data_IF_007488432498
#
_entry.id   IF_007488432498
#
_cell.length_a   1.000
_cell.length_b   1.000
_cell.length_c   1.000
_cell.angle_alpha   90.00
_cell.angle_beta   90.00
_cell.angle_gamma   90.00
#
_symmetry.space_group_name_H-M   'P 1'
#
loop_
_entity.id
_entity.type
_entity.pdbx_description
1 polymer ?
#
# COMPACT_ATOMS: atom_id res chain seq x y z
N UNK A 1 19.36 -21.05 -0.38
CA UNK A 1 19.23 -20.28 -1.12
C UNK A 1 18.39 -18.99 -0.19
N UNK A 2 19.38 -17.71 -0.26
CA UNK A 2 18.92 -16.58 0.47
C UNK A 2 17.45 -16.41 0.55
N UNK A 3 16.64 -16.42 1.87
CA UNK A 3 15.61 -15.84 1.65
C UNK A 3 14.98 -14.56 1.18
N UNK A 4 13.78 -14.78 0.08
CA UNK A 4 13.31 -13.61 -0.32
C UNK A 4 12.71 -12.65 0.22
N UNK A 5 13.40 -11.17 0.50
CA UNK A 5 12.97 -10.27 1.62
C UNK A 5 12.12 -9.00 0.43
N UNK A 6 11.12 -8.49 0.61
CA UNK A 6 10.39 -7.71 0.29
C UNK A 6 10.43 -6.62 1.45
N UNK A 7 10.14 -5.29 1.43
CA UNK A 7 9.69 -4.14 1.83
C UNK A 7 8.25 -3.62 1.85
N UNK A 8 7.81 -2.88 3.17
CA UNK A 8 6.41 -2.66 2.66
C UNK A 8 6.25 -1.31 3.46
N UNK A 9 6.29 -0.20 2.83
CA UNK A 9 6.34 1.02 3.25
C UNK A 9 5.13 1.65 2.92
N UNK A 10 4.44 3.00 3.28
CA UNK A 10 3.62 3.63 3.22
C UNK A 10 3.89 5.29 4.02
N UNK A 11 2.86 5.99 3.44
CA UNK A 11 2.38 7.56 3.62
C UNK A 11 3.74 8.17 3.90
N UNK A 12 4.11 8.36 2.54
CA UNK A 12 5.85 8.84 2.58
C UNK A 12 5.36 10.66 2.89
N UNK A 13 3.76 10.85 2.04
CA UNK A 13 3.83 12.09 2.06
C UNK A 13 4.96 13.55 2.00
N UNK A 14 5.49 13.30 0.07
CA UNK A 14 6.37 14.58 0.01
C UNK A 14 5.52 15.90 0.01
N UNK A 15 6.27 17.15 0.62
CA UNK A 15 5.31 18.18 0.93
C UNK A 15 5.45 17.86 2.61
N UNK A 16 5.63 16.86 2.85
CA UNK A 16 5.62 16.93 4.74
C UNK A 16 6.47 15.81 5.33
N UNK A 17 6.96 14.91 4.28
CA UNK A 17 7.99 14.10 4.10
C UNK A 17 9.00 14.46 5.66
N UNK A 18 9.22 13.21 6.28
CA UNK A 18 10.64 13.27 7.10
C UNK A 18 11.66 12.93 6.42
N UNK A 19 12.64 13.43 6.29
CA UNK A 19 14.14 13.38 5.35
C UNK A 19 15.24 12.48 6.07
N UNK A 20 14.87 12.02 7.49
CA UNK A 20 15.64 11.54 7.99
C UNK A 20 15.30 9.99 7.77
N UNK A 21 14.18 9.97 8.11
CA UNK A 21 12.88 8.27 8.04
C UNK A 21 13.26 7.61 6.53
N UNK A 22 13.65 8.91 5.19
CA UNK A 22 13.48 8.67 4.17
C UNK A 22 14.80 8.03 4.43
N UNK A 23 15.41 8.94 3.79
CA UNK A 23 17.71 8.46 4.14
C UNK A 23 17.97 7.11 4.59
N UNK A 24 16.81 7.10 6.25
CA UNK A 24 17.42 5.88 6.48
C UNK A 24 16.75 4.58 5.89
N UNK A 25 15.38 4.74 5.42
CA UNK A 25 14.58 3.90 4.40
C UNK A 25 15.59 3.72 3.24
N UNK A 26 16.26 4.82 2.71
CA UNK A 26 16.58 4.00 1.24
C UNK A 26 17.89 3.21 1.52
N UNK A 27 19.00 3.93 2.56
CA UNK A 27 20.02 2.90 3.07
C UNK A 27 19.90 1.73 3.21
N UNK A 28 18.92 1.30 4.37
CA UNK A 28 18.46 0.07 4.35
C UNK A 28 18.06 -0.43 3.52
N UNK A 29 17.44 0.17 2.22
CA UNK A 29 17.16 -0.61 0.94
C UNK A 29 18.47 -1.11 0.28
N UNK A 30 19.52 0.20 0.28
CA UNK A 30 20.52 -0.31 -0.07
C UNK A 30 21.71 -1.16 0.35
N UNK A 31 21.58 -1.65 1.64
CA UNK A 31 22.07 -2.93 2.59
C UNK A 31 21.70 -3.75 2.33
N UNK A 32 20.50 -4.03 2.30
CA UNK A 32 19.58 -5.46 1.92
C UNK A 32 19.70 -5.56 0.95
N UNK A 33 19.06 -4.96 0.02
CA UNK A 33 18.77 -5.10 -1.53
C UNK A 33 17.64 -6.00 -1.26
N UNK A 34 16.08 -5.70 -1.19
CA UNK A 34 15.08 -6.08 -1.20
C UNK A 34 14.63 -7.19 -2.11
N UNK A 35 14.11 -7.68 -2.95
CA UNK A 35 13.15 -8.38 -3.98
C UNK A 35 12.88 -7.28 -4.72
N UNK A 36 11.91 -6.18 -3.96
CA UNK A 36 11.01 -5.22 -4.64
C UNK A 36 10.79 -4.29 -2.59
N UNK A 37 10.24 -3.20 -3.38
CA UNK A 37 9.49 -2.18 -2.72
C UNK A 37 7.88 -2.27 -2.80
N UNK A 38 7.17 -2.24 -1.91
CA UNK A 38 5.79 -2.75 -1.89
C UNK A 38 5.37 -1.21 -1.04
N UNK A 39 4.81 -0.02 -2.11
CA UNK A 39 4.27 1.59 -1.24
C UNK A 39 2.58 1.25 -0.96
N UNK A 40 2.28 1.50 -0.29
CA UNK A 40 0.64 1.26 -0.13
C UNK A 40 0.27 3.00 0.15
N UNK A 41 0.79 3.89 -0.75
CA UNK A 41 -0.29 5.21 -1.16
C UNK A 41 0.21 6.22 -0.17
N UNK A 42 0.08 7.61 -0.50
CA UNK A 42 -0.11 8.54 0.58
C UNK A 42 1.44 9.10 0.15
N UNK A 43 1.97 9.09 -1.47
CA UNK A 43 2.93 9.57 -1.78
C UNK A 43 3.30 10.64 -1.40
N UNK A 44 2.17 11.49 -1.76
CA UNK A 44 2.63 12.73 -1.79
C UNK A 44 1.29 13.35 -0.28
N UNK A 45 1.69 14.93 0.05
CA UNK A 45 0.65 15.91 0.64
C UNK A 45 -0.54 15.76 0.62
N UNK A 46 0.06 16.48 -1.26
CA UNK A 46 -2.14 17.21 -1.51
C UNK A 46 -1.96 16.95 -3.07
N UNK A 47 -1.08 15.91 -3.44
CA UNK A 47 -1.39 15.71 -5.09
C UNK A 47 -1.00 16.43 -5.83
N UNK A 48 -0.26 17.77 -5.77
CA UNK A 48 0.49 18.32 -6.66
C UNK A 48 1.48 17.95 -7.50
N UNK A 49 1.70 18.21 -8.83
CA UNK A 49 3.04 17.79 -9.66
C UNK A 49 4.34 18.20 -9.21
N UNK A 50 4.22 18.99 -8.21
CA UNK A 50 5.81 18.66 -7.75
C UNK A 50 6.16 18.00 -6.65
N UNK A 51 5.22 17.44 -6.11
CA UNK A 51 5.39 16.83 -5.16
C UNK A 51 5.40 15.24 -5.49
N UNK A 52 4.34 15.11 -6.63
CA UNK A 52 4.80 13.36 -7.70
C UNK A 52 6.29 13.66 -8.06
N UNK A 53 6.55 15.00 -8.45
CA UNK A 53 8.09 15.09 -9.17
C UNK A 53 9.37 14.29 -8.32
N UNK A 54 9.22 15.14 -6.83
CA UNK A 54 9.84 14.50 -5.56
C UNK A 54 9.74 13.20 -5.41
N UNK A 55 8.33 12.72 -5.04
CA UNK A 55 8.42 11.33 -4.59
C UNK A 55 8.49 10.10 -6.00
N UNK A 56 8.88 10.93 -7.20
CA UNK A 56 9.39 10.11 -8.67
C UNK A 56 10.94 10.03 -8.07
N UNK A 57 11.69 11.08 -8.08
CA UNK A 57 13.19 11.22 -8.23
C UNK A 57 13.55 10.33 -6.74
N UNK A 58 12.42 10.62 -5.66
CA UNK A 58 13.18 9.53 -4.72
C UNK A 58 12.94 8.19 -4.82
N UNK A 59 11.66 7.85 -5.48
CA UNK A 59 11.42 6.35 -5.83
C UNK A 59 12.29 5.56 -6.75
N UNK A 60 12.63 6.52 -7.93
CA UNK A 60 13.76 5.66 -8.94
C UNK A 60 14.80 5.64 -8.23
N UNK A 61 15.56 6.52 -7.34
CA UNK A 61 17.19 6.29 -6.49
C UNK A 61 16.77 4.50 -6.50
N UNK A 62 15.91 4.21 -5.71
CA UNK A 62 15.72 3.08 -5.05
C UNK A 62 16.36 1.94 -5.86
N UNK A 63 17.35 0.59 -5.46
CA UNK A 63 18.13 0.09 -6.89
C UNK A 63 17.43 -1.41 -6.78
N UNK A 64 15.89 -0.75 -6.52
CA UNK A 64 15.46 -2.34 -6.22
C UNK A 64 13.63 -2.14 -7.42
N UNK A 65 13.24 -3.17 -7.75
CA UNK A 65 11.70 -3.06 -8.36
C UNK A 65 11.22 -2.15 -7.09
N UNK A 66 10.05 -1.21 -7.37
CA UNK A 66 9.15 -0.35 -6.33
C UNK A 66 7.53 -0.79 -6.95
N UNK A 67 7.09 -1.14 -6.46
CA UNK A 67 5.37 -1.45 -6.97
C UNK A 67 4.85 -0.43 -6.03
N UNK A 68 3.74 0.79 -6.48
CA UNK A 68 3.03 1.90 -5.67
C UNK A 68 1.77 1.67 -6.00
N UNK A 69 0.81 2.00 -4.79
CA UNK A 69 -0.60 1.71 -4.56
C UNK A 69 -0.99 3.38 -4.11
N UNK A 70 -2.00 3.83 -4.78
CA UNK A 70 -2.42 5.48 -4.97
C UNK A 70 -2.73 5.66 -3.30
N UNK A 71 -3.03 6.49 -2.49
CA UNK A 71 -4.01 7.04 -1.11
C UNK A 71 -4.77 8.17 -1.63
N UNK A 72 -4.89 8.79 -0.52
CA UNK A 72 -6.16 9.82 -0.95
C UNK A 72 -5.82 11.10 -1.00
N UNK A 73 -4.35 11.15 -0.19
CA UNK A 73 -3.56 12.24 -0.25
C UNK A 73 -2.73 12.78 -2.26
N UNK A 74 -3.01 11.43 -2.89
CA UNK A 74 -2.29 11.16 -4.13
C UNK A 74 -3.81 11.98 -5.37
N UNK A 75 -4.69 12.34 -4.54
CA UNK A 75 -5.42 12.97 -5.88
C UNK A 75 -5.57 13.97 -5.62
N UNK A 76 -6.20 15.13 -6.31
CA UNK A 76 -6.58 16.63 -6.40
C UNK A 76 -7.76 16.69 -4.81
N UNK A 77 -6.81 17.75 -4.40
CA UNK A 77 -7.91 18.60 -2.96
C UNK A 77 -9.05 18.82 -3.60
N UNK A 78 -10.05 19.87 -2.49
CA UNK A 78 -11.49 19.62 -3.02
C UNK A 78 -11.36 21.14 -3.35
N UNK A 79 -10.67 22.63 -4.02
CA UNK A 79 -10.34 23.18 -4.33
C UNK A 79 -10.06 23.32 -5.79
N UNK A 80 -9.93 21.73 -6.13
CA UNK A 80 -9.32 21.50 -7.96
C UNK A 80 -10.66 20.09 -8.35
N UNK A 81 -11.34 20.68 -7.54
CA UNK A 81 -13.13 19.40 -7.73
C UNK A 81 -12.87 19.27 -9.60
N UNK A 82 -13.08 20.22 -10.63
CA UNK A 82 -12.95 19.56 -11.85
C UNK A 82 -12.15 18.53 -12.04
N UNK A 83 -10.59 19.21 -12.01
CA UNK A 83 -9.48 18.42 -12.03
C UNK A 83 -9.86 16.19 -11.08
N UNK A 84 -9.90 16.41 -9.97
CA UNK A 84 -10.66 15.39 -9.40
C UNK A 84 -11.64 14.71 -9.77
N UNK A 85 -12.42 15.59 -10.83
CA UNK A 85 -13.73 14.49 -11.60
C UNK A 85 -13.59 13.78 -12.11
N UNK A 86 -12.76 14.69 -13.67
CA UNK A 86 -12.04 14.64 -14.96
C UNK A 86 -10.84 13.40 -14.81
N UNK A 87 -10.21 13.81 -13.97
CA UNK A 87 -9.03 12.72 -13.85
C UNK A 87 -7.90 12.65 -12.63
N UNK A 88 -8.53 12.48 -11.72
CA UNK A 88 -8.22 12.47 -10.13
C UNK A 88 -6.73 11.39 -10.06
N UNK A 89 -6.52 10.48 -11.08
CA UNK A 89 -5.27 9.66 -10.77
C UNK A 89 -4.54 10.13 -12.11
N UNK A 90 -4.24 10.77 -12.63
CA UNK A 90 -3.55 11.08 -13.70
C UNK A 90 -1.77 11.13 -13.28
N UNK A 91 -1.01 12.21 -12.44
CA UNK A 91 -0.45 12.20 -12.28
C UNK A 91 0.22 10.94 -11.16
N UNK A 92 -0.27 9.88 -10.34
CA UNK A 92 -0.08 8.44 -9.81
C UNK A 92 -0.05 7.92 -10.91
N UNK A 93 -0.66 7.55 -12.45
CA UNK A 93 -0.53 6.73 -13.29
C UNK A 93 0.76 7.09 -14.00
N UNK A 94 0.87 8.56 -14.39
CA UNK A 94 2.51 9.11 -14.89
C UNK A 94 3.58 8.43 -14.31
N UNK A 95 3.48 8.71 -12.85
CA UNK A 95 4.47 7.88 -12.34
C UNK A 95 4.82 6.47 -12.25
N UNK A 96 3.68 5.81 -11.97
CA UNK A 96 3.44 4.30 -12.40
C UNK A 96 4.15 4.25 -13.61
N UNK A 97 3.78 4.40 -14.28
CA UNK A 97 4.13 4.32 -15.61
C UNK A 97 5.49 4.48 -15.29
N UNK A 98 6.11 5.64 -15.02
CA UNK A 98 7.82 5.52 -15.28
C UNK A 98 8.60 4.69 -14.05
N UNK A 99 8.00 4.41 -13.06
CA UNK A 99 8.47 3.22 -11.87
C UNK A 99 8.90 1.82 -12.93
N UNK A 100 7.67 1.68 -13.94
CA UNK A 100 7.36 0.73 -14.60
C UNK A 100 7.43 -0.49 -14.17
N UNK A 101 7.65 -1.06 -12.85
CA UNK A 101 7.78 -2.20 -12.06
C UNK A 101 6.62 -2.77 -11.70
N UNK A 102 6.26 -4.33 -12.15
CA UNK A 102 5.58 -4.91 -11.44
C UNK A 102 7.17 -5.80 -10.47
N UNK A 103 6.33 -6.25 -9.34
CA UNK A 103 7.07 -7.21 -8.51
C UNK A 103 7.11 -8.43 -9.38
N UNK A 104 7.81 -9.03 -10.19
CA UNK A 104 7.35 -10.45 -10.75
C UNK A 104 8.29 -11.67 -10.35
N UNK A 105 8.19 -11.89 -9.17
CA UNK A 105 8.69 -13.49 -8.46
C UNK A 105 7.87 -14.47 -8.45
N UNK A 106 8.63 -15.73 -8.93
CA UNK A 106 7.98 -17.02 -8.95
C UNK A 106 7.35 -17.41 -7.91
N UNK A 107 7.60 -16.91 -6.37
CA UNK A 107 7.28 -17.28 -5.05
C UNK A 107 6.30 -16.46 -4.70
N UNK A 108 6.14 -14.95 -4.92
CA UNK A 108 5.28 -14.33 -4.78
C UNK A 108 4.30 -13.19 -5.69
N UNK A 109 2.96 -13.26 -5.72
CA UNK A 109 2.37 -11.80 -6.91
C UNK A 109 1.40 -10.90 -5.66
N UNK A 110 1.64 -9.47 -6.36
CA UNK A 110 1.43 -8.63 -5.13
C UNK A 110 0.34 -8.06 -6.32
N UNK A 111 -0.85 -7.69 -6.32
CA UNK A 111 -2.27 -7.92 -6.67
C UNK A 111 -3.16 -6.53 -5.87
N UNK A 112 -3.02 -5.84 -7.65
CA UNK A 112 -3.54 -3.72 -6.21
C UNK A 112 -4.72 -3.98 -5.76
N UNK A 113 -5.68 -3.31 -5.11
CA UNK A 113 -6.90 -3.00 -4.60
C UNK A 113 -7.24 -1.57 -4.44
N UNK A 114 -7.38 -1.00 -5.39
CA UNK A 114 -8.14 0.17 -5.20
C UNK A 114 -9.30 0.65 -4.37
N UNK A 115 -8.41 1.43 -3.16
CA UNK A 115 -9.79 2.30 -2.07
C UNK A 115 -9.76 3.51 -2.23
N UNK A 116 -9.36 4.14 -3.10
CA UNK A 116 -9.75 5.28 -3.15
C UNK A 116 -11.02 5.90 -4.06
N UNK A 117 -11.80 6.52 -3.78
CA UNK A 117 -12.64 7.24 -4.52
C UNK A 117 -12.81 8.15 -5.16
N UNK A 118 -13.09 8.51 -6.26
CA UNK A 118 -13.38 9.90 -7.02
C UNK A 118 -14.05 10.74 -5.99
N UNK A 119 -15.13 10.46 -6.15
CA UNK A 119 -16.14 10.94 -5.25
C UNK A 119 -17.03 10.14 -4.24
N UNK A 120 -17.47 10.63 -2.74
CA UNK A 120 -18.34 10.22 -1.94
C UNK A 120 -19.28 10.58 -1.25
N UNK A 121 -20.72 10.04 -1.35
CA UNK A 121 -21.31 10.96 -0.38
C UNK A 121 -20.95 10.81 1.05
N UNK A 122 -20.48 11.39 1.61
CA UNK A 122 -19.86 11.65 2.66
C UNK A 122 -18.75 13.02 3.36
N UNK A 123 -19.12 13.30 4.29
CA UNK A 123 -18.36 14.65 4.41
C UNK A 123 -17.17 14.94 4.71
N UNK A 124 -16.28 13.36 5.02
CA UNK A 124 -15.08 12.99 4.80
C UNK A 124 -14.54 11.89 3.58
N UNK A 125 -13.57 12.71 2.83
CA UNK A 125 -13.37 11.94 1.65
C UNK A 125 -11.90 11.45 1.69
N UNK A 126 -11.45 11.41 2.73
CA UNK A 126 -10.32 10.49 3.15
C UNK A 126 -10.29 9.02 3.35
N UNK A 127 -12.05 8.96 4.10
CA UNK A 127 -11.78 7.25 4.27
C UNK A 127 -12.21 6.53 3.02
N UNK A 128 -12.01 4.98 2.91
CA UNK A 128 -11.73 4.22 1.70
C UNK A 128 -13.25 3.86 1.33
N UNK A 129 -13.12 3.32 0.11
CA UNK A 129 -13.92 2.57 -0.42
C UNK A 129 -13.74 1.81 -1.30
N UNK A 130 -14.18 0.27 -1.55
CA UNK A 130 -14.26 -0.74 -2.09
C UNK A 130 -15.08 -0.64 -3.28
N UNK A 131 -15.08 -0.17 -4.50
CA UNK A 131 -16.17 -0.12 -5.49
C UNK A 131 -16.66 -1.74 -5.77
N UNK A 132 -17.48 -1.99 -6.72
CA UNK A 132 -17.76 -3.49 -7.35
C UNK A 132 -16.83 -3.89 -8.52
N UNK A 133 -16.63 -2.95 -9.10
CA UNK A 133 -15.46 -2.82 -10.15
C UNK A 133 -13.74 -3.10 -9.75
N UNK A 134 -13.35 -2.23 -8.31
CA UNK A 134 -12.43 -2.63 -7.96
C UNK A 134 -12.23 -4.07 -7.49
N UNK A 135 -13.10 -4.32 -6.55
CA UNK A 135 -12.96 -5.87 -6.27
C UNK A 135 -13.14 -6.36 -7.24
N UNK A 136 -13.82 -6.71 -8.00
CA UNK A 136 -13.98 -7.34 -9.60
C UNK A 136 -12.09 -7.19 -10.35
N UNK A 137 -11.65 -6.52 -9.96
CA UNK A 137 -10.69 -6.48 -10.60
C UNK A 137 -9.00 -7.22 -10.17
N UNK A 138 -9.06 -7.11 -8.64
CA UNK A 138 -8.24 -7.28 -7.91
C UNK A 138 -8.95 -8.93 -7.78
N UNK A 139 -9.90 -9.64 -7.75
CA UNK A 139 -9.98 -10.93 -7.68
C UNK A 139 -9.36 -11.57 -9.26
N UNK A 140 -9.72 -10.89 -10.05
CA UNK A 140 -9.82 -11.52 -11.70
C UNK A 140 -7.72 -11.31 -11.53
N UNK A 141 -7.11 -10.34 -10.85
CA UNK A 141 -5.40 -10.37 -10.68
C UNK A 141 -5.14 -11.56 -10.30
N UNK A 142 -5.88 -12.02 -8.80
CA UNK A 142 -5.50 -13.19 -7.70
C UNK A 142 -6.04 -14.68 -8.59
N UNK A 143 -7.01 -14.61 -9.28
CA UNK A 143 -6.97 -15.54 -10.77
C UNK A 143 -6.00 -15.63 -11.57
N UNK A 144 -5.58 -14.65 -11.99
CA UNK A 144 -4.42 -14.70 -12.74
C UNK A 144 -3.38 -15.37 -11.99
N UNK A 145 -3.09 -15.10 -10.73
CA UNK A 145 -1.53 -15.44 -10.50
C UNK A 145 -2.20 -16.60 -9.52
N UNK A 146 -3.11 -17.47 -9.59
CA UNK A 146 -3.59 -18.72 -9.00
C UNK A 146 -2.69 -19.55 -8.74
N UNK A 147 -1.77 -19.90 -9.20
CA UNK A 147 -0.53 -21.01 -9.42
C UNK A 147 0.42 -19.95 -8.45
N UNK A 148 0.42 -19.00 -7.89
CA UNK A 148 1.67 -18.50 -7.59
C UNK A 148 1.65 -18.53 -5.52
N UNK A 149 2.36 -19.49 -4.86
CA UNK A 149 2.46 -19.68 -3.94
C UNK A 149 1.28 -18.53 -3.11
N UNK A 150 2.15 -17.47 -2.77
CA UNK A 150 1.94 -16.26 -2.08
C UNK A 150 1.20 -15.11 -2.66
N UNK A 151 -0.31 -14.44 -2.43
CA UNK A 151 -0.60 -13.88 -3.21
C UNK A 151 -1.03 -12.41 -2.47
N UNK A 152 -0.23 -11.76 -1.94
CA UNK A 152 -0.52 -10.36 -1.67
C UNK A 152 -1.42 -9.15 -2.25
N UNK A 153 -2.09 -8.84 -1.69
CA UNK A 153 -3.38 -7.78 -1.95
C UNK A 153 -2.59 -6.35 -1.62
N UNK A 154 -2.03 -5.52 -2.60
CA UNK A 154 -1.96 -4.12 -1.82
C UNK A 154 -2.97 -3.19 -2.09
N UNK A 155 -3.11 -2.30 -1.09
CA UNK A 155 -4.64 -1.34 -1.14
C UNK A 155 -3.81 -0.27 -0.15
N UNK A 156 -4.46 0.97 0.31
CA UNK A 156 -4.19 2.06 0.83
C UNK A 156 -4.83 1.92 2.16
N UNK A 157 -5.88 1.82 1.71
CA UNK A 157 -6.83 1.48 3.33
C UNK A 157 -7.26 0.56 3.68
N UNK A 158 -7.16 -0.18 5.14
CA UNK A 158 -7.26 -1.17 5.67
C UNK A 158 -8.84 -1.33 5.94
N UNK A 159 -8.72 -2.67 4.99
CA UNK A 159 -10.30 -3.13 4.64
C UNK A 159 -11.14 -3.11 6.10
N UNK A 160 -10.50 -3.29 7.38
CA UNK A 160 -11.46 -3.34 8.40
C UNK A 160 -10.48 -2.90 9.42
N UNK A 161 -11.01 -2.97 10.74
CA UNK A 161 -10.72 -1.97 12.08
C UNK A 161 -9.33 -3.00 12.27
N UNK A 162 -8.03 -2.63 12.65
CA UNK A 162 -6.85 -3.05 13.23
C UNK A 162 -6.20 -2.81 14.66
N UNK A 163 -7.46 -1.88 15.54
CA UNK A 163 -7.46 -1.47 16.55
C UNK A 163 -5.93 -0.95 16.84
N UNK A 164 -5.60 0.03 15.79
CA UNK A 164 -4.74 1.15 15.65
C UNK A 164 -5.93 2.78 16.06
N UNK A 165 -4.56 3.46 16.52
CA UNK A 165 -5.24 4.67 17.02
C UNK A 165 -6.70 5.67 16.13
N UNK A 166 -5.86 5.59 14.66
CA UNK A 166 -6.80 6.04 13.66
C UNK A 166 -7.79 4.95 12.87
N UNK A 167 -8.86 5.51 12.98
CA UNK A 167 -10.15 4.63 12.30
C UNK A 167 -9.60 4.02 10.32
N UNK A 168 -9.85 2.73 10.32
CA UNK A 168 -9.76 2.07 9.02
C UNK A 168 -11.54 2.92 8.44
N UNK A 169 -12.44 2.71 8.74
CA UNK A 169 -13.59 2.71 8.43
C UNK A 169 -13.79 2.46 6.87
N UNK A 170 -13.19 2.02 6.38
CA UNK A 170 -13.42 1.42 4.62
C UNK A 170 -14.79 0.63 4.25
N UNK A 171 -15.58 1.72 3.11
CA UNK A 171 -17.24 1.43 3.14
C UNK A 171 -17.24 0.16 1.86
N UNK A 172 -17.17 -1.03 2.44
CA UNK A 172 -17.01 -2.39 1.70
C UNK A 172 -15.99 -3.34 2.31
N UNK A 173 -15.19 -2.69 3.00
CA UNK A 173 -14.24 -3.31 3.16
C UNK A 173 -14.27 -4.95 4.05
N UNK A 174 -15.36 -5.28 4.81
CA UNK A 174 -15.54 -6.85 5.31
C UNK A 174 -16.02 -7.95 4.32
N UNK A 175 -16.86 -6.66 3.46
CA UNK A 175 -17.02 -7.78 1.86
C UNK A 175 -15.91 -7.88 1.11
N UNK A 176 -15.22 -6.98 0.77
CA UNK A 176 -13.97 -7.13 -0.17
C UNK A 176 -12.92 -8.38 0.28
N UNK A 177 -12.93 -7.82 2.15
CA UNK A 177 -11.89 -8.54 2.26
C UNK A 177 -12.38 -10.41 2.18
N UNK A 178 -13.67 -10.84 3.19
CA UNK A 178 -14.17 -12.22 2.76
C UNK A 178 -14.05 -12.33 1.26
N UNK A 179 -14.24 -11.56 0.52
CA UNK A 179 -13.93 -12.02 -1.45
C UNK A 179 -12.35 -12.62 -1.20
N UNK A 180 -11.74 -11.36 -0.90
CA UNK A 180 -10.17 -11.64 -1.24
C UNK A 180 -9.69 -12.94 -0.64
N UNK A 181 -10.09 -13.66 0.59
CA UNK A 181 -9.79 -14.44 1.61
C UNK A 181 -10.47 -16.03 0.64
N UNK A 182 -11.49 -15.77 0.01
CA UNK A 182 -11.95 -16.88 -0.37
C UNK A 182 -11.28 -17.40 -1.97
N UNK A 183 -10.67 -16.06 -2.35
CA UNK A 183 -9.64 -15.89 -3.66
C UNK A 183 -8.26 -16.64 -3.26
N UNK A 184 -8.06 -16.73 -2.04
CA UNK A 184 -6.78 -17.44 -1.81
C UNK A 184 -5.43 -16.20 -1.77
N UNK A 185 -5.97 -15.19 -1.37
CA UNK A 185 -5.49 -14.19 -0.70
C UNK A 185 -4.58 -14.32 0.50
N UNK A 186 -3.62 -14.63 0.38
CA UNK A 186 -2.46 -14.59 1.88
C UNK A 186 -2.61 -13.81 2.51
N UNK A 187 -2.60 -12.24 2.65
CA UNK A 187 -2.66 -11.28 3.24
C UNK A 187 -3.07 -9.61 2.33
N UNK A 188 -3.40 -8.77 3.15
CA UNK A 188 -3.36 -7.59 2.41
C UNK A 188 -2.75 -6.43 3.37
N UNK A 189 -1.92 -5.97 2.60
CA UNK A 189 -1.17 -5.06 2.97
C UNK A 189 -1.55 -3.80 2.26
N UNK A 190 -2.06 -2.37 3.69
CA UNK A 190 -2.12 -1.64 3.99
C UNK A 190 -1.20 -0.45 4.43
N UNK A 191 -1.87 1.13 4.43
CA UNK A 191 -1.02 2.16 4.87
C UNK A 191 -2.37 2.74 5.85
N UNK A 192 -2.30 4.17 5.25
CA UNK A 192 -3.05 5.26 5.78
C UNK A 192 -3.16 5.91 7.57
N UNK A 193 -3.31 4.46 8.00
CA UNK A 193 -3.44 4.90 9.71
C UNK A 193 -2.31 4.94 10.16
N UNK A 194 -0.77 5.31 9.53
CA UNK A 194 0.61 5.67 10.27
C UNK A 194 0.70 4.82 11.61
N UNK A 195 0.40 3.83 11.43
CA UNK A 195 0.74 2.80 13.03
C UNK A 195 1.00 1.69 12.48
N UNK A 196 2.15 0.94 12.38
CA UNK A 196 2.28 -0.43 12.02
C UNK A 196 1.22 -1.21 12.67
N UNK A 197 0.77 -2.67 12.03
CA UNK A 197 -0.43 -3.47 12.50
C UNK A 197 -0.33 -5.10 11.68
N UNK A 198 0.05 -6.17 12.78
CA UNK A 198 0.09 -7.44 11.74
C UNK A 198 -0.91 -8.49 12.50
N UNK A 199 -1.88 -8.81 12.06
CA UNK A 199 -3.15 -9.51 12.58
C UNK A 199 -3.76 -10.79 11.59
N UNK A 200 -3.96 -11.19 12.03
CA UNK A 200 -4.84 -12.79 11.49
C UNK A 200 -6.04 -12.53 11.77
N UNK A 201 -7.14 -12.54 10.75
CA UNK A 201 -8.53 -12.23 11.48
C UNK A 201 -8.82 -13.19 10.17
N UNK A 202 -10.41 -13.87 11.05
CA UNK A 202 -11.36 -15.11 10.05
C UNK A 202 -12.51 -14.32 10.19
N UNK A 203 -12.75 -14.63 8.42
CA UNK A 203 -13.91 -13.97 7.69
C UNK A 203 -14.66 -15.07 6.83
N UNK A 204 -15.66 -15.62 7.56
CA UNK A 204 -16.52 -16.07 6.64
C UNK A 204 -16.20 -17.86 6.80
N UNK A 205 -15.29 -18.20 7.64
CA UNK A 205 -14.05 -18.99 8.17
C UNK A 205 -12.97 -19.68 6.52
N UNK A 206 -12.52 -18.39 6.28
CA UNK A 206 -11.51 -18.07 6.16
C UNK A 206 -10.01 -17.03 6.80
N UNK A 207 -9.06 -17.72 7.31
CA UNK A 207 -7.90 -16.82 7.87
C UNK A 207 -7.37 -16.13 6.62
N UNK A 208 -6.88 -14.82 6.82
CA UNK A 208 -6.52 -14.04 6.31
C UNK A 208 -5.60 -12.79 7.16
N UNK A 209 -4.08 -12.61 6.38
CA UNK A 209 -3.30 -11.62 7.36
C UNK A 209 -3.77 -10.14 6.96
N UNK A 210 -3.92 -8.87 7.88
CA UNK A 210 -3.93 -7.69 7.43
C UNK A 210 -2.85 -7.28 8.30
N UNK A 211 -2.11 -6.57 7.27
CA UNK A 211 -1.08 -5.71 7.70
C UNK A 211 -0.90 -4.27 7.57
N UNK A 212 -0.45 -3.69 8.11
CA UNK A 212 -0.06 -2.06 8.03
C UNK A 212 1.12 -1.95 8.09
N UNK A 213 1.70 -0.91 7.11
CA UNK A 213 3.09 -0.21 7.13
C UNK A 213 2.50 1.11 8.10
N UNK A 214 3.48 1.70 9.01
CA UNK A 214 3.83 2.83 9.44
C UNK A 214 4.31 3.74 8.53
N UNK A 215 4.63 5.10 8.58
CA UNK A 215 4.73 6.45 8.08
C UNK A 215 6.42 6.78 8.12
N UNK A 216 6.70 7.65 7.09
CA UNK A 216 8.33 7.97 6.95
C UNK A 216 7.54 9.59 6.56
N UNK A 217 6.81 9.57 6.99
CA UNK A 217 6.40 11.32 6.59
C UNK A 217 6.66 11.85 8.68
N UNK A 218 6.78 13.03 8.45
CA UNK A 218 6.30 14.08 10.12
C UNK A 218 4.73 13.65 10.66
N UNK A 219 3.83 13.28 9.79
CA UNK A 219 2.41 12.91 10.02
C UNK A 219 2.67 11.89 11.15
N UNK A 220 3.30 11.81 12.57
CA UNK A 220 3.58 10.60 13.21
C UNK A 220 2.10 10.49 14.01
N UNK A 221 1.29 9.41 14.63
CA UNK A 221 0.93 9.12 15.58
C UNK A 221 1.28 8.26 16.66
N UNK A 222 1.39 7.20 16.99
CA UNK A 222 1.68 6.81 18.31
C UNK A 222 3.29 5.88 18.38
N UNK A 223 3.82 5.56 16.66
CA UNK A 223 4.87 4.89 16.15
C UNK A 223 5.98 5.91 15.63
N UNK A 224 7.17 5.64 15.74
CA UNK A 224 7.87 6.33 15.44
C UNK A 224 7.89 5.92 13.97
N UNK A 225 8.58 6.61 12.67
CA UNK A 225 8.87 6.60 11.54
C UNK A 225 9.17 4.75 11.70
N UNK A 226 8.31 4.13 10.47
CA UNK A 226 8.69 2.54 10.22
C UNK A 226 8.27 2.03 9.21
N UNK A 227 8.65 0.92 9.11
CA UNK A 227 8.53 0.31 7.58
C UNK A 227 8.56 -1.40 7.96
N UNK A 228 7.76 -2.09 6.97
CA UNK A 228 7.82 -3.63 7.71
C UNK A 228 8.49 -4.63 6.68
N UNK A 229 9.36 -5.28 6.87
CA UNK A 229 10.27 -6.36 6.42
C UNK A 229 9.60 -6.88 6.26
N UNK A 230 9.28 -8.62 5.11
CA UNK A 230 8.95 -9.35 4.96
C UNK A 230 9.57 -10.27 4.23
N UNK A 231 9.79 -11.50 5.26
CA UNK A 231 10.32 -12.54 4.75
C UNK A 231 9.91 -13.41 4.02
N UNK A 232 9.89 -13.69 2.85
CA UNK A 232 9.29 -15.15 2.49
C UNK A 232 9.26 -16.06 3.17
N UNK A 233 8.81 -16.95 2.93
CA UNK A 233 9.00 -18.71 3.70
C UNK A 233 8.48 -19.71 2.27
N UNK A 234 9.01 -21.11 1.69
CA UNK A 234 8.86 -21.89 1.08
C UNK A 234 7.18 -21.78 0.86
N UNK A 235 6.82 -22.25 2.01
CA UNK A 235 5.05 -22.45 2.13
C UNK A 235 4.56 -21.83 1.66
N UNK A 236 4.55 -20.40 1.18
CA UNK A 236 3.46 -19.58 0.83
C UNK A 236 2.77 -18.19 1.35
N UNK A 237 3.81 -18.54 2.52
CA UNK A 237 4.06 -17.31 4.25
C UNK A 237 4.77 -16.60 4.37
N UNK A 238 5.14 -15.49 5.08
CA UNK A 238 6.31 -14.65 5.59
C UNK A 238 5.71 -14.68 7.30
N UNK A 239 7.33 -14.37 7.59
CA UNK A 239 7.47 -13.91 8.98
C UNK A 239 7.59 -12.02 8.52
N UNK A 240 7.37 -11.30 9.40
CA UNK A 240 7.49 -9.59 9.57
C UNK A 240 7.74 -9.31 10.65
N UNK A 241 9.18 -8.42 10.50
CA UNK A 241 9.58 -7.54 11.00
C UNK A 241 9.24 -5.78 10.82
N UNK A 242 8.99 -5.22 11.61
CA UNK A 242 8.11 -3.58 11.97
C UNK A 242 10.10 -3.28 12.24
N UNK A 243 10.67 -2.61 11.42
CA UNK A 243 11.94 -1.68 11.25
C UNK A 243 11.46 -0.42 11.82
N UNK A 244 11.84 0.03 12.64
CA UNK A 244 11.98 1.54 13.22
C UNK A 244 13.48 2.40 13.23
N UNK A 245 12.96 3.85 12.75
CA UNK A 245 14.11 4.74 12.97
C UNK A 245 14.51 5.03 14.60
#
# INVERSE_FOLDING_TARGET
>A
MAPTVLYHVSDLHFGYEDRQALDWFAAEVERERPAGVICTGDLTMRGTAKEFALAAEWLERLPVPVSIEPGNHDVPYYHLMLRRLARPYAHFHALRHRLGSEIALPEVAVVSLMTIARAQLRLNWSKGRVSQPDLAAALHGLQHHREVPLKLVACHHPLVEADTHATASTRGGKRALAALARAGAGAVLSGHVHDPFDKTVEVEGHAIRIVGAGTLSQRLRRSRPSFNRLELDRAGGFSLEVKTL
#
